data_IF_545667470661
#
_entry.id   IF_545667470661
#
_cell.length_a   1.000
_cell.length_b   1.000
_cell.length_c   1.000
_cell.angle_alpha   90.00
_cell.angle_beta   90.00
_cell.angle_gamma   90.00
#
_symmetry.space_group_name_H-M   'P 1'
#
loop_
_entity.id
_entity.type
_entity.pdbx_description
1 polymer ?
#
# COMPACT_ATOMS: atom_id res chain seq x y z
N UNK A 1 0.85 10.61 -5.75
CA UNK A 1 2.18 10.33 -4.81
C UNK A 1 2.67 10.79 -3.22
N UNK A 2 2.87 9.88 -2.88
CA UNK A 2 3.17 9.32 -1.22
C UNK A 2 4.52 9.71 -0.96
N UNK A 3 3.92 10.56 0.20
CA UNK A 3 5.57 11.38 0.90
C UNK A 3 5.32 11.40 2.69
N UNK A 4 6.49 10.05 3.19
CA UNK A 4 6.22 10.24 4.48
C UNK A 4 8.02 11.17 4.80
N UNK A 5 7.60 11.92 6.57
CA UNK A 5 8.55 11.82 6.83
C UNK A 5 8.98 11.15 7.78
N UNK A 6 9.67 10.58 8.49
CA UNK A 6 9.66 9.73 9.60
C UNK A 6 11.09 10.58 10.74
N UNK A 7 10.48 10.53 11.70
CA UNK A 7 11.39 11.35 12.82
C UNK A 7 12.36 9.58 13.65
N UNK A 8 13.09 9.57 12.67
CA UNK A 8 14.02 8.32 13.39
C UNK A 8 14.53 8.74 14.82
N UNK A 9 15.38 10.00 14.88
CA UNK A 9 15.41 10.38 16.19
C UNK A 9 15.59 11.78 16.77
N UNK A 10 15.83 12.45 17.77
CA UNK A 10 15.89 13.82 17.62
C UNK A 10 16.75 14.71 16.49
N UNK A 11 16.46 15.02 15.79
CA UNK A 11 17.54 15.94 14.40
C UNK A 11 17.52 15.06 13.36
N UNK A 12 17.04 13.70 13.50
CA UNK A 12 17.30 13.03 12.23
C UNK A 12 15.87 12.97 11.54
N UNK A 13 15.89 12.97 10.20
CA UNK A 13 14.91 12.76 9.70
C UNK A 13 14.79 11.81 8.32
N UNK A 14 13.97 11.31 7.85
CA UNK A 14 13.87 10.26 6.92
C UNK A 14 12.73 10.37 6.21
N UNK A 15 13.04 11.48 4.67
CA UNK A 15 12.05 11.55 3.87
C UNK A 15 11.39 10.51 2.73
N UNK A 16 10.48 10.20 3.17
CA UNK A 16 10.15 8.96 2.13
C UNK A 16 9.57 9.49 0.71
N UNK A 17 9.72 9.05 -0.49
CA UNK A 17 8.63 9.84 -1.71
C UNK A 17 8.55 8.60 -2.13
N UNK A 18 7.18 7.96 -2.24
CA UNK A 18 7.09 7.01 -3.46
C UNK A 18 5.50 8.02 -4.00
N UNK A 19 6.14 7.12 -5.70
CA UNK A 19 5.36 8.39 -7.11
C UNK A 19 4.86 7.05 -8.07
N UNK A 20 3.68 6.89 -8.09
CA UNK A 20 3.37 5.80 -9.21
C UNK A 20 2.44 7.39 -10.10
N UNK A 21 3.43 7.44 -11.24
CA UNK A 21 2.84 7.69 -12.43
C UNK A 21 3.26 7.53 -13.51
N UNK A 22 2.27 7.14 -14.57
CA UNK A 22 2.22 7.24 -16.22
C UNK A 22 2.72 5.67 -16.17
N UNK A 23 2.65 4.83 -15.11
CA UNK A 23 2.96 3.47 -14.94
C UNK A 23 4.26 2.95 -14.34
N UNK A 24 4.89 4.20 -14.62
CA UNK A 24 6.06 3.92 -13.27
C UNK A 24 6.16 4.53 -12.00
N UNK A 25 6.81 3.44 -11.03
CA UNK A 25 7.23 3.32 -9.96
C UNK A 25 8.28 4.28 -9.37
N UNK A 26 8.34 5.17 -8.53
CA UNK A 26 9.85 5.65 -7.77
C UNK A 26 9.89 5.44 -6.94
N UNK A 27 10.65 4.54 -6.08
CA UNK A 27 10.55 4.34 -4.29
C UNK A 27 12.02 5.81 -4.08
N UNK A 28 11.76 6.57 -3.87
CA UNK A 28 13.03 7.46 -3.17
C UNK A 28 12.84 7.51 -2.02
N UNK A 29 13.85 7.23 -1.00
CA UNK A 29 14.41 7.64 0.73
C UNK A 29 15.25 7.94 0.32
N UNK A 30 15.07 9.24 1.11
CA UNK A 30 16.08 10.56 1.77
C UNK A 30 16.73 10.37 3.20
N UNK A 31 17.29 10.47 3.18
CA UNK A 31 17.82 10.61 4.93
C UNK A 31 18.38 12.27 5.06
N UNK A 32 17.96 12.77 5.96
CA UNK A 32 17.92 14.65 6.00
C UNK A 32 17.15 14.93 5.13
N UNK A 33 16.30 14.70 4.04
CA UNK A 33 15.95 15.12 2.96
C UNK A 33 17.35 15.61 1.63
N UNK A 34 18.50 14.62 2.26
CA UNK A 34 19.68 15.38 1.51
C UNK A 34 20.46 14.63 0.54
N UNK A 35 20.62 13.16 1.56
CA UNK A 35 21.24 11.74 0.58
C UNK A 35 20.15 10.58 0.58
N UNK A 36 20.04 10.50 -0.80
CA UNK A 36 19.47 9.42 -1.13
C UNK A 36 20.21 8.27 -0.77
N UNK A 37 19.15 7.55 -0.26
CA UNK A 37 18.79 6.18 0.59
C UNK A 37 18.65 4.69 0.04
N UNK A 38 17.78 5.29 -0.74
CA UNK A 38 16.71 4.11 -1.93
C UNK A 38 16.51 5.27 -3.10
N UNK A 39 16.90 5.27 -4.12
CA UNK A 39 16.12 5.47 -5.90
C UNK A 39 15.93 3.92 -6.23
N UNK A 40 15.23 3.58 -5.82
CA UNK A 40 14.26 2.24 -6.57
C UNK A 40 13.29 2.39 -8.06
N UNK A 41 13.96 1.49 -8.73
CA UNK A 41 13.22 1.54 -10.52
C UNK A 41 13.13 0.41 -11.16
N UNK A 42 12.47 0.16 -11.61
CA UNK A 42 12.03 -1.02 -12.51
C UNK A 42 10.79 -1.80 -12.31
N UNK A 43 11.00 -3.12 -13.40
CA UNK A 43 9.38 -4.03 -13.01
C UNK A 43 8.94 -4.23 -11.53
N UNK A 44 10.11 -4.38 -10.96
CA UNK A 44 9.58 -4.87 -9.16
C UNK A 44 8.96 -3.81 -8.34
N UNK A 45 9.61 -2.77 -8.76
CA UNK A 45 9.09 -1.54 -8.08
C UNK A 45 7.80 -0.97 -8.47
N UNK A 46 7.37 -1.06 -10.18
CA UNK A 46 6.74 -0.80 -10.50
C UNK A 46 5.22 -1.80 -9.98
N UNK A 47 5.45 -2.96 -9.87
CA UNK A 47 4.47 -3.66 -8.84
C UNK A 47 4.30 -3.27 -8.01
N UNK A 48 5.28 -3.34 -7.17
CA UNK A 48 5.31 -2.49 -5.29
C UNK A 48 4.51 -1.45 -5.81
N UNK A 49 4.62 -0.21 -6.19
CA UNK A 49 4.11 0.59 -5.76
C UNK A 49 2.92 0.75 -6.20
N UNK A 50 2.24 0.27 -7.73
CA UNK A 50 0.69 -0.46 -7.94
C UNK A 50 -0.05 -0.91 -7.03
N UNK A 51 0.23 -1.97 -6.49
CA UNK A 51 0.15 -2.83 -5.14
C UNK A 51 -0.18 -1.95 -4.11
N UNK A 52 0.71 -1.04 -3.68
CA UNK A 52 0.46 0.12 -2.72
C UNK A 52 -0.71 0.92 -2.99
N UNK A 53 -0.62 1.60 -4.30
CA UNK A 53 -2.10 1.85 -4.52
C UNK A 53 -3.43 1.31 -4.28
N UNK A 54 -3.03 0.00 -4.79
CA UNK A 54 -4.23 -0.69 -4.33
C UNK A 54 -4.88 -1.22 -3.06
N UNK A 55 -3.47 -1.33 -2.43
CA UNK A 55 -4.08 -1.72 -0.98
C UNK A 55 -4.46 0.09 -0.47
N UNK A 56 -4.39 1.03 -0.86
CA UNK A 56 -4.19 2.37 -0.31
C UNK A 56 -5.98 2.55 -0.40
N UNK A 57 -6.61 2.08 -1.43
CA UNK A 57 -8.23 2.44 -2.32
C UNK A 57 -9.01 2.33 -0.83
N UNK A 58 -8.52 1.54 0.36
CA UNK A 58 -9.59 1.41 1.43
C UNK A 58 -9.91 2.94 1.99
N UNK A 59 -9.00 3.58 1.90
CA UNK A 59 -9.12 5.33 2.28
C UNK A 59 -9.66 5.98 1.05
N UNK A 60 -9.85 5.42 -0.01
CA UNK A 60 -10.51 6.46 -1.46
C UNK A 60 -11.59 5.72 -1.90
N UNK A 61 -12.96 5.62 -1.17
CA UNK A 61 -14.00 4.57 -1.93
C UNK A 61 -14.36 4.73 -3.19
N UNK A 62 -14.00 5.61 -3.62
CA UNK A 62 -14.46 6.28 -4.73
C UNK A 62 -13.61 5.80 -6.01
N UNK A 63 -12.34 5.19 -5.44
CA UNK A 63 -11.07 4.75 -6.64
C UNK A 63 -11.29 3.48 -6.78
N UNK A 64 -12.20 2.26 -6.14
CA UNK A 64 -12.73 1.40 -6.01
C UNK A 64 -13.57 1.18 -7.54
N UNK A 65 -13.94 2.28 -7.70
CA UNK A 65 -14.86 2.32 -9.25
C UNK A 65 -14.04 2.70 -10.45
N UNK A 66 -13.33 2.85 -10.51
CA UNK A 66 -12.35 2.85 -11.94
C UNK A 66 -12.00 2.24 -12.35
N UNK A 67 -12.21 2.13 -14.04
CA UNK A 67 -12.38 0.94 -14.81
C UNK A 67 -10.92 0.18 -15.19
N UNK A 68 -10.03 0.62 -14.70
CA UNK A 68 -8.44 0.47 -14.19
C UNK A 68 -8.78 -0.94 -13.63
N UNK A 69 -9.92 -1.14 -12.92
CA UNK A 69 -9.74 -2.19 -11.65
C UNK A 69 -10.97 -3.24 -12.05
N UNK A 70 -10.06 -4.31 -12.05
CA UNK A 70 -10.96 -5.95 -12.11
C UNK A 70 -11.46 -6.43 -11.01
N UNK A 71 -12.45 -6.55 -10.83
CA UNK A 71 -13.01 -7.38 -9.82
C UNK A 71 -13.98 -8.86 -9.78
N UNK A 72 -13.07 -9.53 -9.48
CA UNK A 72 -13.53 -11.23 -9.57
C UNK A 72 -13.60 -11.95 -7.96
N UNK A 73 -15.41 -11.97 -7.62
CA UNK A 73 -15.63 -13.28 -6.21
C UNK A 73 -14.86 -14.40 -6.38
N UNK A 74 -14.17 -14.15 -5.09
CA UNK A 74 -13.66 -15.21 -4.74
C UNK A 74 -14.60 -15.90 -3.94
N UNK A 75 -15.55 -15.60 -2.80
CA UNK A 75 -16.60 -15.83 -2.08
C UNK A 75 -17.26 -15.14 -1.54
N UNK A 76 -18.10 -15.07 -0.19
CA UNK A 76 -18.91 -14.22 -0.08
C UNK A 76 -18.64 -12.97 0.67
N UNK A 77 -17.26 -13.58 1.17
CA UNK A 77 -16.36 -12.19 1.98
C UNK A 77 -15.29 -11.48 1.43
N UNK A 78 -14.41 -12.50 -0.23
CA UNK A 78 -13.20 -12.11 -0.24
C UNK A 78 -13.49 -12.01 -1.72
N UNK A 79 -12.77 -10.75 -2.51
CA UNK A 79 -12.76 -11.01 -4.02
C UNK A 79 -11.38 -10.67 -4.45
N UNK A 80 -10.89 -11.07 -5.35
CA UNK A 80 -9.67 -10.60 -6.45
C UNK A 80 -10.12 -9.05 -7.24
N UNK A 81 -9.16 -8.14 -6.99
CA UNK A 81 -9.10 -7.38 -7.33
C UNK A 81 -7.63 -7.33 -8.22
N UNK A 82 -7.79 -6.89 -9.51
CA UNK A 82 -6.72 -6.45 -10.34
C UNK A 82 -6.14 -5.26 -11.06
N UNK A 83 -5.72 -4.68 -10.65
CA UNK A 83 -5.30 -3.28 -11.18
C UNK A 83 -4.42 -3.50 -12.30
N UNK A 84 -5.06 -2.81 -13.50
CA UNK A 84 -4.30 -2.69 -14.96
C UNK A 84 -3.69 -1.11 -15.70
N UNK A 85 -2.87 -0.73 -14.84
CA UNK A 85 -2.35 0.52 -15.25
C UNK A 85 -1.27 0.86 -16.13
N UNK A 86 -1.44 1.69 -17.13
CA UNK A 86 -0.31 2.11 -18.02
C UNK A 86 1.01 1.06 -18.58
N UNK A 87 0.30 -0.46 -18.83
CA UNK A 87 1.44 -1.78 -18.87
C UNK A 87 1.70 -2.11 -17.82
N UNK A 88 1.95 -2.06 -16.44
CA UNK A 88 1.75 -2.61 -15.29
C UNK A 88 0.23 -3.55 -14.81
N UNK A 89 0.35 -4.77 -14.36
CA UNK A 89 -0.83 -5.36 -14.08
C UNK A 89 -0.49 -5.99 -12.34
N UNK A 90 -1.06 -6.08 -11.78
CA UNK A 90 -1.20 -6.84 -10.88
C UNK A 90 -2.23 -6.89 -9.54
N UNK A 91 -2.82 -7.91 -9.00
CA UNK A 91 -3.40 -8.48 -8.27
C UNK A 91 -3.57 -8.52 -7.01
N UNK A 92 -4.67 -8.01 -6.25
CA UNK A 92 -4.60 -8.47 -4.04
C UNK A 92 -5.98 -9.45 -4.12
N UNK A 93 -6.18 -9.60 -2.66
CA UNK A 93 -7.18 -10.02 -2.04
C UNK A 93 -7.56 -9.06 -1.50
N UNK A 94 -8.84 -8.73 -1.62
CA UNK A 94 -9.43 -8.11 -0.28
C UNK A 94 -10.82 -8.58 0.38
N UNK A 95 -10.18 -9.02 2.00
CA UNK A 95 -11.34 -9.88 3.08
C UNK A 95 -12.06 -8.56 3.09
N UNK A 96 -13.26 -8.62 3.67
CA UNK A 96 -14.51 -7.79 3.70
C UNK A 96 -15.27 -8.79 5.56
N UNK A 97 -15.26 -8.09 6.10
CA UNK A 97 -16.05 -8.25 7.78
C UNK A 97 -17.87 -8.59 6.83
N UNK A 98 -19.20 -8.87 7.69
CA UNK A 98 -20.47 -9.30 7.39
C UNK A 98 -20.93 -7.60 6.86
N UNK A 99 -19.97 -6.86 7.41
CA UNK A 99 -20.75 -5.34 6.82
C UNK A 99 -20.06 -4.97 5.74
N UNK A 100 -19.49 -5.65 5.22
CA UNK A 100 -19.10 -5.02 3.87
C UNK A 100 -17.25 -4.53 4.11
N UNK A 101 -16.71 -4.08 5.38
CA UNK A 101 -15.72 -3.31 5.71
C UNK A 101 -14.59 -3.88 5.21
N UNK A 102 -13.93 -3.57 4.66
CA UNK A 102 -12.18 -4.22 4.24
C UNK A 102 -11.46 -4.45 5.93
N UNK A 103 -11.03 -5.56 5.72
CA UNK A 103 -10.47 -6.02 6.96
C UNK A 103 -9.08 -6.43 6.74
N UNK A 104 -8.68 -7.01 5.28
CA UNK A 104 -7.62 -6.98 5.07
C UNK A 104 -7.05 -6.97 3.65
N UNK A 105 -6.21 -6.61 3.20
CA UNK A 105 -5.16 -6.76 1.43
C UNK A 105 -4.18 -7.32 1.47
N UNK A 106 -4.53 -8.85 0.72
CA UNK A 106 -3.14 -9.34 0.58
C UNK A 106 -2.75 -9.43 -0.46
N UNK A 107 -1.18 -9.54 -0.95
CA UNK A 107 -0.73 -9.94 -2.46
C UNK A 107 0.72 -10.34 -2.50
N UNK A 108 0.71 -11.08 -3.74
CA UNK A 108 2.25 -10.93 -3.78
C UNK A 108 2.97 -10.04 -4.55
N UNK A 109 4.05 -9.39 -3.41
CA UNK A 109 4.30 -8.09 -3.99
C UNK A 109 5.89 -8.25 -3.88
N UNK A 110 6.40 -7.63 -4.65
CA UNK A 110 8.37 -7.69 -4.86
C UNK A 110 8.42 -6.95 -3.29
N UNK A 111 9.34 -7.32 -2.78
CA UNK A 111 10.38 -6.65 -2.03
C UNK A 111 12.10 -6.94 -1.87
N UNK A 112 12.75 -6.15 -1.53
CA UNK A 112 13.94 -6.05 -1.37
C UNK A 112 14.36 -6.81 -0.53
N UNK A 113 15.13 -7.73 -0.04
CA UNK A 113 15.46 -8.97 0.78
C UNK A 113 16.95 -9.38 0.70
N UNK A 114 18.10 -8.48 1.21
CA UNK A 114 19.73 -9.02 1.19
C UNK A 114 20.06 -8.67 0.01
N UNK A 115 19.67 -7.63 -0.40
CA UNK A 115 20.48 -6.76 -1.70
C UNK A 115 19.47 -7.77 -2.87
N UNK A 116 19.02 -8.52 -2.77
CA UNK A 116 17.78 -9.15 -4.01
C UNK A 116 16.31 -9.03 -4.25
N UNK A 117 15.46 -9.03 -5.21
CA UNK A 117 14.60 -8.68 -5.37
C UNK A 117 13.53 -10.24 -5.35
N UNK A 118 12.51 -10.41 -4.55
CA UNK A 118 11.62 -11.76 -4.32
C UNK A 118 10.27 -11.21 -4.34
N UNK A 119 9.04 -11.94 -4.73
CA UNK A 119 7.74 -11.95 -4.22
C UNK A 119 7.80 -12.67 -3.22
N UNK A 120 7.19 -12.13 -2.04
CA UNK A 120 7.02 -12.02 -0.58
C UNK A 120 5.33 -12.26 -0.44
N UNK A 121 4.52 -12.47 0.17
CA UNK A 121 3.11 -12.21 0.67
C UNK A 121 3.29 -10.86 1.68
N UNK A 122 2.34 -9.78 0.70
CA UNK A 122 2.48 -8.61 0.94
C UNK A 122 0.83 -8.54 1.59
N UNK A 123 1.25 -8.43 3.43
CA UNK A 123 -0.45 -8.08 3.72
C UNK A 123 -0.50 -6.75 4.88
N UNK A 124 -1.81 -6.11 4.66
CA UNK A 124 -2.22 -5.50 5.18
C UNK A 124 -3.37 -5.94 6.25
N UNK A 125 -3.20 -5.72 7.24
CA UNK A 125 -4.29 -5.86 8.50
C UNK A 125 -5.12 -4.19 8.73
N UNK A 126 -6.31 -3.86 8.55
CA UNK A 126 -6.87 -2.71 8.94
C UNK A 126 -8.27 -2.75 9.77
N UNK A 127 -8.36 -1.79 10.55
CA UNK A 127 -9.10 -1.71 11.94
C UNK A 127 -9.86 0.08 12.16
N UNK A 128 -10.44 -0.32 13.06
CA UNK A 128 -10.97 1.01 13.81
C UNK A 128 -11.83 2.06 12.84
N UNK A 129 -12.40 1.93 11.88
CA UNK A 129 -13.63 2.17 11.23
C UNK A 129 -13.98 3.36 11.64
N UNK A 130 -13.82 4.95 11.42
CA UNK A 130 -14.35 5.84 11.57
C UNK A 130 -14.67 6.85 10.68
N UNK A 131 -15.46 7.68 10.64
CA UNK A 131 -15.87 9.02 9.87
C UNK A 131 -14.47 10.23 9.66
N UNK A 132 -14.44 10.16 8.03
CA UNK A 132 -13.39 11.56 8.05
C UNK A 132 -14.41 11.93 6.96
N UNK A 133 -14.65 12.98 7.10
CA UNK A 133 -14.76 14.00 5.86
C UNK A 133 -15.59 13.25 4.78
N UNK A 134 -16.82 12.76 5.71
CA UNK A 134 -18.06 12.27 4.85
C UNK A 134 -17.67 10.67 4.77
N UNK A 135 -16.85 10.02 4.67
CA UNK A 135 -16.51 8.74 4.47
C UNK A 135 -16.24 8.39 5.73
N UNK A 136 -16.20 6.69 5.58
CA UNK A 136 -16.23 5.86 7.23
C UNK A 136 -15.26 4.92 6.34
N UNK A 137 -14.00 4.79 7.05
CA UNK A 137 -12.56 4.60 6.37
C UNK A 137 -11.77 4.13 7.52
N UNK A 138 -10.89 2.76 7.46
CA UNK A 138 -10.39 2.40 8.41
C UNK A 138 -8.77 3.33 8.64
N UNK A 139 -9.00 3.41 10.07
CA UNK A 139 -8.14 4.49 11.10
C UNK A 139 -7.26 4.13 11.77
N UNK A 140 -7.13 2.65 11.74
CA UNK A 140 -5.90 1.93 12.02
C UNK A 140 -5.25 0.87 11.20
N UNK A 141 -4.18 0.62 11.15
CA UNK A 141 -3.93 -0.65 10.89
C UNK A 141 -1.93 -1.15 11.17
N UNK A 142 -1.43 -2.53 9.94
CA UNK A 142 -0.16 -2.53 9.97
C UNK A 142 -0.10 -3.32 9.01
N UNK A 143 1.64 -3.50 8.61
CA UNK A 143 1.70 -4.37 7.34
C UNK A 143 2.62 -5.16 7.71
N UNK A 144 2.34 -6.43 7.26
CA UNK A 144 3.34 -7.73 7.21
C UNK A 144 3.75 -8.12 6.24
N UNK A 145 5.59 -8.50 6.15
CA UNK A 145 5.65 -9.45 5.30
C UNK A 145 5.49 -10.76 6.01
N UNK A 146 4.45 -12.03 5.34
CA UNK A 146 5.19 -13.70 5.71
C UNK A 146 6.01 -13.55 5.06
N UNK A 147 7.35 -14.07 5.37
CA UNK A 147 8.38 -14.39 5.18
C UNK A 147 8.34 -16.20 5.89
N UNK A 148 9.25 -16.89 5.07
CA UNK A 148 9.47 -18.35 5.63
C UNK A 148 10.43 -18.45 6.82
N UNK A 149 11.18 -17.00 7.53
CA UNK A 149 11.31 -17.14 8.62
C UNK A 149 10.37 -16.86 9.81
N UNK A 150 9.36 -15.92 9.28
CA UNK A 150 8.57 -15.91 9.92
C UNK A 150 8.00 -14.39 9.74
N UNK A 151 6.75 -13.84 10.66
CA UNK A 151 6.37 -13.05 9.72
C UNK A 151 6.76 -11.53 10.57
N UNK A 152 7.15 -10.70 9.77
CA UNK A 152 8.10 -9.72 9.73
C UNK A 152 7.06 -8.10 9.62
N UNK A 153 6.67 -8.08 10.99
CA UNK A 153 5.20 -6.70 11.15
C UNK A 153 6.35 -5.51 10.88
N UNK A 154 6.22 -4.66 9.84
CA UNK A 154 7.26 -3.46 9.77
C UNK A 154 6.78 -1.80 9.88
N UNK A 155 5.17 -1.75 10.14
CA UNK A 155 4.83 -0.78 9.58
C UNK A 155 3.19 -0.94 10.15
N UNK A 156 3.45 0.49 11.89
CA UNK A 156 1.92 0.63 12.03
C UNK A 156 1.62 1.57 11.61
N UNK A 157 0.21 2.10 11.60
CA UNK A 157 0.05 3.33 11.19
C UNK A 157 -1.39 3.81 12.23
N UNK A 158 -1.84 4.75 12.46
CA UNK A 158 -2.93 5.20 12.91
C UNK A 158 -3.47 6.91 11.50
N UNK A 159 -4.43 6.85 11.25
CA UNK A 159 -5.07 8.42 10.44
C UNK A 159 -5.47 9.13 11.73
N UNK A 160 -5.06 9.86 11.54
CA UNK A 160 -4.96 11.61 12.20
C UNK A 160 -6.21 11.99 11.62
N UNK A 161 -5.53 12.24 10.29
CA UNK A 161 -6.46 13.35 9.77
C UNK A 161 -6.68 13.33 8.25
N UNK A 162 -7.59 13.41 7.30
CA UNK A 162 -7.62 13.04 6.21
C UNK A 162 -8.39 13.72 4.93
N UNK A 163 -7.61 14.59 4.64
CA UNK A 163 -8.69 15.49 3.30
C UNK A 163 -8.40 15.10 1.89
N UNK A 164 -8.85 15.84 1.00
CA UNK A 164 -10.35 14.81 -0.14
C UNK A 164 -9.62 16.07 -1.29
N UNK A 165 -9.41 15.78 -2.15
CA UNK A 165 -9.23 16.73 -3.65
C UNK A 165 -8.21 18.23 -3.63
N UNK A 166 -6.85 18.30 -2.66
CA UNK A 166 -5.93 19.13 -2.48
C UNK A 166 -5.31 19.22 -3.43
#
# INVERSE_FOLDING_TARGET
IWKANIKAAPFFHIAGRDKYLDGQGNMLIKLMSVFTVADGRGPEIDQGSLLRYLAEIMWFPTAALNEYLKWEPIDATSAKVTMDYKGVSASGILTFNEQGEIIRFEAERYGEFDGEYRLETWLAEVADYKEFNGFVIPSTGKITWKLDTGDFEWYHFVVKEMEYNQ
#
